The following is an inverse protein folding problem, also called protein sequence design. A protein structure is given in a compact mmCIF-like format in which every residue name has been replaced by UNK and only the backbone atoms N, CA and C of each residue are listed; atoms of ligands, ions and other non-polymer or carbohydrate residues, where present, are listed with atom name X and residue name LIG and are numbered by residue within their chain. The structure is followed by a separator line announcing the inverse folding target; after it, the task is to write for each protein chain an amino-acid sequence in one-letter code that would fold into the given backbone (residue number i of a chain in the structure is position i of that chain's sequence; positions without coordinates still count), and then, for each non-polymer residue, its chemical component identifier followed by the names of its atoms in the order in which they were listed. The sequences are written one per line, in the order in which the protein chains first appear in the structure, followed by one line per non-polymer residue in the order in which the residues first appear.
data_IF_987980697518
#
_entry.id   IF_987980697518
#
_cell.length_a   1.000
_cell.length_b   1.000
_cell.length_c   1.000
_cell.angle_alpha   90.00
_cell.angle_beta   90.00
_cell.angle_gamma   90.00
#
_symmetry.space_group_name_H-M   'P 1'
#
loop_
_entity.id
_entity.type
_entity.pdbx_description
1 polymer ?
#
# COMPACT_ATOMS: atom_id res chain seq x y z
N UNK A 1 2.54 -14.80 -2.46
CA UNK A 1 2.41 -14.01 -3.76
C UNK A 1 0.83 -14.14 -4.06
N UNK A 2 0.59 -12.63 -3.48
CA UNK A 2 -1.05 -12.49 -3.69
C UNK A 2 -1.19 -12.09 -4.89
N UNK A 3 -2.70 -12.41 -5.04
CA UNK A 3 -3.03 -12.19 -6.78
C UNK A 3 -4.53 -10.63 -6.48
N UNK A 4 -4.29 -10.16 -7.39
CA UNK A 4 -5.33 -9.09 -7.63
C UNK A 4 -5.14 -8.43 -8.92
N UNK A 5 -5.91 -7.56 -9.63
CA UNK A 5 -5.82 -6.75 -10.68
C UNK A 5 -5.84 -4.93 -10.23
N UNK A 6 -5.33 -5.08 -8.99
CA UNK A 6 -5.43 -3.85 -8.14
C UNK A 6 -4.85 -4.08 -6.88
N UNK A 7 -3.66 -2.65 -6.71
CA UNK A 7 -2.79 -2.70 -5.16
C UNK A 7 -3.80 -2.87 -4.08
N UNK A 8 -5.06 -2.67 -4.25
CA UNK A 8 -6.18 -2.85 -3.01
C UNK A 8 -6.44 -4.34 -2.94
N UNK A 9 -6.90 -4.98 -4.08
CA UNK A 9 -6.90 -6.68 -4.12
C UNK A 9 -5.68 -7.13 -3.92
N UNK A 10 -4.48 -7.05 -3.91
CA UNK A 10 -3.32 -7.64 -3.68
C UNK A 10 -3.13 -7.44 -2.19
N UNK A 11 -3.13 -6.14 -1.43
CA UNK A 11 -3.04 -6.05 -0.15
C UNK A 11 -4.20 -6.78 0.82
N UNK A 12 -5.72 -6.34 0.52
CA UNK A 12 -6.48 -7.44 0.60
C UNK A 12 -6.16 -8.78 0.81
N UNK A 13 -5.82 -9.24 0.17
CA UNK A 13 -4.79 -10.80 0.39
C UNK A 13 -3.65 -10.62 1.41
N UNK A 14 -2.78 -10.02 1.38
CA UNK A 14 -2.16 -9.71 2.73
C UNK A 14 -2.35 -9.23 4.14
N UNK A 15 -3.77 -8.98 3.93
CA UNK A 15 -4.39 -8.63 5.10
C UNK A 15 -4.54 -9.61 5.44
N UNK A 16 -5.23 -10.18 4.87
CA UNK A 16 -6.08 -12.00 5.94
C UNK A 16 -4.73 -12.94 6.16
N UNK A 17 -3.74 -12.52 5.31
CA UNK A 17 -2.35 -13.33 5.98
C UNK A 17 -2.24 -12.68 6.93
N UNK A 18 -1.85 -11.04 7.40
CA UNK A 18 -1.06 -10.90 8.06
C UNK A 18 -2.31 -8.97 9.00
N UNK A 19 -3.57 -9.55 9.57
CA UNK A 19 -4.20 -8.34 9.65
C UNK A 19 -4.13 -7.44 10.65
N UNK A 20 -2.90 -6.96 11.00
CA UNK A 20 -2.08 -5.97 11.50
C UNK A 20 -2.08 -5.14 10.67
N UNK A 21 -1.79 -5.74 9.64
CA UNK A 21 -1.20 -4.39 8.44
C UNK A 21 -2.27 -3.51 7.61
N UNK A 22 -3.51 -4.30 7.77
CA UNK A 22 -4.61 -3.60 7.59
C UNK A 22 -4.62 -2.04 8.35
N UNK A 23 -4.81 -2.48 9.69
CA UNK A 23 -4.40 -0.51 10.68
C UNK A 23 -3.18 -0.02 10.31
N UNK A 24 -2.07 -0.85 9.83
CA UNK A 24 -0.84 0.04 9.52
C UNK A 24 -0.76 1.29 8.12
N UNK A 25 -1.74 0.16 7.04
CA UNK A 25 -1.45 1.03 6.08
C UNK A 25 -2.71 2.12 5.30
N UNK A 26 -4.07 1.75 6.07
CA UNK A 26 -5.26 2.07 6.06
C UNK A 26 -5.74 2.50 6.90
N UNK A 27 -6.17 3.74 7.17
CA UNK A 27 -7.22 4.36 8.28
C UNK A 27 -8.66 3.98 7.99
N UNK A 28 -9.40 4.67 9.30
CA UNK A 28 -10.93 4.09 9.79
C UNK A 28 -11.74 4.14 8.38
N UNK A 29 -11.38 5.15 7.56
CA UNK A 29 -12.14 5.23 6.37
C UNK A 29 -11.55 4.34 5.38
N UNK A 30 -10.86 3.46 5.19
CA UNK A 30 -9.88 2.40 4.42
C UNK A 30 -9.27 3.11 3.36
N UNK A 31 -8.50 4.59 3.58
CA UNK A 31 -8.11 4.98 2.59
C UNK A 31 -6.77 4.83 3.43
N UNK A 32 -5.23 5.05 2.28
CA UNK A 32 -4.11 5.31 2.43
C UNK A 32 -3.80 6.42 3.44
N UNK A 33 -3.39 5.47 4.60
CA UNK A 33 -2.44 6.64 5.61
C UNK A 33 -1.80 7.87 4.92
N UNK A 34 -2.13 8.60 5.58
CA UNK A 34 -0.98 10.22 5.24
C UNK A 34 0.54 10.04 5.42
N UNK A 35 1.27 8.82 5.68
CA UNK A 35 2.56 8.65 6.68
C UNK A 35 2.98 7.78 5.65
N UNK A 36 1.88 6.62 5.14
CA UNK A 36 2.28 5.56 4.05
C UNK A 36 2.10 6.09 2.82
N UNK A 37 3.27 5.42 2.01
CA UNK A 37 3.18 5.76 0.93
C UNK A 37 3.91 4.25 0.27
N UNK A 38 3.23 3.87 -1.05
CA UNK A 38 2.68 2.67 -1.79
C UNK A 38 3.49 3.32 -3.11
N UNK A 39 4.24 2.89 -3.55
CA UNK A 39 5.37 2.52 -4.65
C UNK A 39 4.34 0.96 -5.45
N UNK A 40 4.59 1.27 -6.94
CA UNK A 40 4.66 0.03 -7.79
C UNK A 40 5.66 -0.08 -8.69
N UNK A 41 6.17 -0.51 -8.92
CA UNK A 41 8.27 -0.79 -8.74
C UNK A 41 8.28 0.71 -8.04
N UNK A 42 8.64 1.15 -9.20
CA UNK A 42 9.48 2.18 -9.32
C UNK A 42 8.62 3.70 -9.11
N UNK A 43 7.43 3.49 -9.51
CA UNK A 43 6.19 4.37 -9.49
C UNK A 43 5.44 4.96 -8.19
N UNK A 44 5.70 5.64 -7.68
CA UNK A 44 5.14 6.42 -6.23
C UNK A 44 4.03 6.56 -6.87
N UNK A 45 2.88 5.86 -6.08
CA UNK A 45 1.13 6.19 -6.14
C UNK A 45 0.73 7.20 -5.18
N UNK A 46 -0.12 8.24 -5.77
CA UNK A 46 -0.66 8.89 -4.94
C UNK A 46 -1.65 8.20 -3.65
N UNK A 47 -2.18 8.78 -2.59
CA UNK A 47 -2.64 7.99 -1.47
C UNK A 47 -4.01 8.04 -1.73
N UNK A 48 -4.80 8.97 -2.74
CA UNK A 48 -5.82 8.91 -3.18
C UNK A 48 -6.25 7.99 -4.24
N UNK A 49 -5.76 7.33 -4.80
CA UNK A 49 -5.59 6.44 -6.05
C UNK A 49 -4.82 5.15 -6.34
N UNK A 50 -4.06 4.98 -5.19
CA UNK A 50 -3.01 4.08 -4.95
C UNK A 50 -4.12 2.67 -4.64
N UNK A 51 -5.02 2.55 -4.17
CA UNK A 51 -5.52 1.19 -3.70
C UNK A 51 -6.32 0.79 -5.29
N UNK A 52 -6.41 1.85 -5.74
CA UNK A 52 -7.26 1.63 -7.55
C UNK A 52 -5.95 1.27 -8.70
N UNK A 53 -4.82 1.30 -7.84
CA UNK A 53 -4.18 1.25 -9.53
C UNK A 53 -3.98 -0.58 -10.09
N UNK A 54 -4.00 -0.64 -10.98
CA UNK A 54 -4.16 -1.46 -11.52
C UNK A 54 -2.56 -2.11 -11.50
N UNK A 55 -2.64 -3.10 -11.39
CA UNK A 55 -1.21 -4.34 -11.34
C UNK A 55 -1.44 -5.15 -12.02
N UNK A 56 0.31 -5.81 -12.59
CA UNK A 56 0.73 -6.93 -13.52
C UNK A 56 1.15 -8.44 -12.51
N UNK A 57 1.19 -9.31 -13.21
CA UNK A 57 1.55 -10.62 -12.42
C UNK A 57 2.82 -10.37 -11.99
N UNK A 58 3.57 -9.48 -12.30
CA UNK A 58 4.88 -9.07 -11.97
C UNK A 58 5.06 -8.19 -11.60
N UNK A 59 4.08 -7.60 -11.20
CA UNK A 59 4.23 -6.16 -10.63
C UNK A 59 4.99 -6.37 -9.06
N UNK A 60 5.68 -5.09 -8.33
CA UNK A 60 6.31 -5.45 -7.06
C UNK A 60 5.67 -4.07 -6.49
N UNK A 61 4.88 -4.78 -4.96
CA UNK A 61 4.09 -3.00 -4.30
C UNK A 61 5.24 -3.42 -3.55
N UNK A 62 5.46 -2.00 -3.13
CA UNK A 62 6.26 -1.66 -2.13
C UNK A 62 5.55 -0.59 -0.79
N UNK A 63 5.68 -1.16 0.60
CA UNK A 63 4.90 0.45 0.81
C UNK A 63 5.82 0.35 2.26
N UNK A 64 6.11 1.80 2.21
CA UNK A 64 7.12 2.57 2.97
C UNK A 64 6.20 3.46 3.89
N UNK A 65 6.49 3.74 5.27
CA UNK A 65 6.48 5.02 6.22
C UNK A 65 7.14 5.99 6.05
N UNK A 66 7.22 7.16 5.51
CA UNK A 66 7.44 8.04 5.60
C UNK A 66 7.94 8.66 6.82
N UNK A 67 8.97 8.34 7.37
CA UNK A 67 9.60 8.72 9.17
C UNK A 67 10.52 10.13 8.24
N UNK A 68 9.92 11.22 8.38
CA UNK A 68 10.22 12.30 8.86
C UNK A 68 11.66 12.79 9.61
N UNK A 69 12.80 12.06 8.90
CA UNK A 69 13.96 12.38 9.44
C UNK A 69 14.17 13.43 10.48
N UNK A 70 14.86 13.04 11.95
CA UNK A 70 14.89 13.75 13.19
C UNK A 70 15.74 14.82 12.70
N UNK A 71 15.30 15.99 13.16
CA UNK A 71 16.21 17.43 13.61
C UNK A 71 17.48 17.51 14.37
N UNK A 72 18.67 16.90 13.28
CA UNK A 72 19.38 18.02 14.07
C UNK A 72 19.88 19.17 14.03
#
# INVERSE_FOLDING_TARGET
MFAGETVGEVLAGAFAAWPGLRHYILDDQERVRKHVVIFLGEVRLANEGALAAPVSDTSEIYVLQALSGGAC
#
